data_IF_240943984307
#
_entry.id   IF_240943984307
#
_cell.length_a   1.000
_cell.length_b   1.000
_cell.length_c   1.000
_cell.angle_alpha   90.00
_cell.angle_beta   90.00
_cell.angle_gamma   90.00
#
_symmetry.space_group_name_H-M   'P 1'
#
loop_
_entity.id
_entity.type
_entity.pdbx_description
1 polymer ?
2 non-polymer ?
3 non-polymer ?
4 non-polymer ?
5 water ?
#
# COMPACT_ATOMS: atom_id res chain seq x y z
N UNK A 1 -8.50 18.62 -21.50
CA UNK A 1 -8.27 19.06 -20.13
C UNK A 1 -7.34 18.14 -19.35
N UNK A 2 -7.01 18.53 -18.13
CA UNK A 2 -6.13 17.76 -17.27
C UNK A 2 -6.89 16.67 -16.52
N UNK A 3 -6.15 15.66 -16.07
CA UNK A 3 -6.71 14.53 -15.35
C UNK A 3 -6.44 14.67 -13.86
N UNK A 4 -7.43 14.33 -13.05
CA UNK A 4 -7.38 14.50 -11.60
C UNK A 4 -7.67 13.15 -10.94
N UNK A 5 -6.64 12.38 -10.63
CA UNK A 5 -6.88 11.01 -10.15
C UNK A 5 -7.38 11.02 -8.71
N UNK A 6 -8.42 10.25 -8.45
CA UNK A 6 -8.99 10.10 -7.11
C UNK A 6 -8.39 8.85 -6.46
N UNK A 7 -7.67 9.03 -5.35
CA UNK A 7 -7.12 7.91 -4.60
C UNK A 7 -7.91 7.69 -3.32
N UNK A 8 -8.27 6.44 -3.06
CA UNK A 8 -8.94 6.06 -1.83
C UNK A 8 -8.17 4.95 -1.13
N UNK A 9 -8.17 5.03 0.19
CA UNK A 9 -7.64 4.00 1.07
C UNK A 9 -8.76 3.41 1.89
N UNK A 10 -8.88 2.07 1.87
CA UNK A 10 -9.98 1.35 2.51
C UNK A 10 -9.40 0.39 3.54
N UNK A 11 -9.76 0.62 4.81
CA UNK A 11 -9.41 -0.32 5.87
C UNK A 11 -10.50 -1.35 6.09
N UNK A 12 -10.12 -2.61 6.19
CA UNK A 12 -11.06 -3.72 6.26
C UNK A 12 -10.69 -4.60 7.46
N UNK A 13 -11.59 -4.66 8.44
CA UNK A 13 -11.30 -5.31 9.69
C UNK A 13 -10.50 -4.45 10.66
N UNK A 14 -10.12 -5.05 11.78
CA UNK A 14 -9.53 -4.28 12.87
C UNK A 14 -8.18 -3.69 12.51
N UNK A 15 -7.26 -4.53 12.07
CA UNK A 15 -5.93 -4.04 11.71
C UNK A 15 -5.97 -3.02 10.60
N UNK A 16 -6.79 -3.27 9.58
CA UNK A 16 -6.93 -2.30 8.50
C UNK A 16 -7.45 -0.96 8.96
N UNK A 17 -8.47 -0.96 9.81
CA UNK A 17 -8.98 0.31 10.28
C UNK A 17 -8.03 0.97 11.26
N UNK A 18 -7.26 0.18 12.02
CA UNK A 18 -6.17 0.71 12.81
C UNK A 18 -5.22 1.52 11.93
N UNK A 19 -4.83 0.93 10.80
CA UNK A 19 -3.90 1.60 9.90
C UNK A 19 -4.50 2.86 9.32
N UNK A 20 -5.80 2.82 8.98
CA UNK A 20 -6.49 4.01 8.50
C UNK A 20 -6.47 5.10 9.55
N UNK A 21 -6.81 4.75 10.80
CA UNK A 21 -6.85 5.75 11.86
C UNK A 21 -5.49 6.39 12.05
N UNK A 22 -4.44 5.57 12.08
CA UNK A 22 -3.11 6.14 12.31
C UNK A 22 -2.64 6.98 11.13
N UNK A 23 -3.01 6.60 9.90
CA UNK A 23 -2.67 7.43 8.75
C UNK A 23 -3.40 8.77 8.78
N UNK A 24 -4.70 8.75 9.14
CA UNK A 24 -5.43 10.00 9.28
C UNK A 24 -4.76 10.89 10.33
N UNK A 25 -4.40 10.30 11.48
CA UNK A 25 -3.72 11.06 12.52
C UNK A 25 -2.44 11.70 11.99
N UNK A 26 -1.62 10.91 11.27
CA UNK A 26 -0.37 11.42 10.72
C UNK A 26 -0.62 12.58 9.79
N UNK A 27 -1.76 12.57 9.09
CA UNK A 27 -2.11 13.63 8.18
C UNK A 27 -1.86 13.20 6.75
N UNK A 28 -2.86 13.38 5.90
CA UNK A 28 -2.76 12.91 4.53
C UNK A 28 -3.85 13.58 3.71
N UNK A 29 -3.44 14.40 2.74
CA UNK A 29 -4.37 15.23 2.00
C UNK A 29 -4.60 14.65 0.61
N UNK A 30 -5.78 14.94 0.07
CA UNK A 30 -6.27 14.52 -1.24
C UNK A 30 -6.51 13.03 -1.35
N UNK A 31 -6.38 12.29 -0.26
CA UNK A 31 -6.78 10.88 -0.21
C UNK A 31 -8.08 10.78 0.56
N UNK A 32 -9.00 9.95 0.07
CA UNK A 32 -10.24 9.66 0.81
C UNK A 32 -10.08 8.33 1.53
N UNK A 33 -10.59 8.26 2.75
CA UNK A 33 -10.50 7.04 3.55
C UNK A 33 -11.90 6.45 3.74
N UNK A 34 -11.97 5.13 3.72
CA UNK A 34 -13.19 4.37 3.93
C UNK A 34 -12.88 3.31 4.98
N UNK A 35 -13.70 3.23 6.00
CA UNK A 35 -13.55 2.22 7.04
C UNK A 35 -14.66 1.19 6.90
N UNK A 36 -14.27 -0.09 6.80
CA UNK A 36 -15.21 -1.19 6.66
C UNK A 36 -14.95 -2.19 7.79
N UNK A 37 -15.99 -2.54 8.53
CA UNK A 37 -15.82 -3.50 9.62
C UNK A 37 -17.19 -4.08 10.00
N UNK A 38 -17.14 -5.32 10.49
CA UNK A 38 -18.23 -5.91 11.24
C UNK A 38 -18.38 -5.32 12.63
N UNK A 39 -17.26 -4.96 13.25
CA UNK A 39 -17.23 -4.61 14.67
C UNK A 39 -17.70 -3.17 14.81
N UNK A 40 -18.95 -2.99 15.23
CA UNK A 40 -19.49 -1.66 15.36
C UNK A 40 -18.83 -0.79 16.41
N UNK A 41 -18.31 -1.41 17.47
CA UNK A 41 -17.64 -0.67 18.53
C UNK A 41 -16.36 -0.02 18.00
N UNK A 42 -15.57 -0.77 17.23
CA UNK A 42 -14.39 -0.22 16.60
C UNK A 42 -14.76 0.80 15.54
N UNK A 43 -15.77 0.51 14.73
CA UNK A 43 -16.13 1.44 13.66
C UNK A 43 -16.58 2.77 14.25
N UNK A 44 -17.26 2.76 15.40
CA UNK A 44 -17.69 4.01 16.03
C UNK A 44 -16.50 4.91 16.35
N UNK A 45 -15.33 4.32 16.60
CA UNK A 45 -14.12 5.08 16.91
C UNK A 45 -13.30 5.42 15.69
N UNK A 46 -13.74 5.01 14.49
CA UNK A 46 -12.98 5.32 13.29
C UNK A 46 -12.98 6.81 13.01
N UNK A 47 -11.86 7.29 12.50
CA UNK A 47 -11.71 8.68 12.07
C UNK A 47 -12.06 8.87 10.60
N UNK A 48 -12.42 7.80 9.89
CA UNK A 48 -12.68 7.89 8.46
C UNK A 48 -13.97 8.62 8.18
N UNK A 49 -13.97 9.38 7.07
CA UNK A 49 -15.15 10.15 6.70
C UNK A 49 -16.29 9.26 6.21
N UNK A 50 -15.97 8.09 5.70
CA UNK A 50 -16.95 7.16 5.15
C UNK A 50 -16.79 5.85 5.92
N UNK A 51 -17.86 5.40 6.54
CA UNK A 51 -17.87 4.18 7.36
C UNK A 51 -18.95 3.24 6.89
N UNK A 52 -18.61 1.97 6.77
CA UNK A 52 -19.55 0.97 6.32
C UNK A 52 -19.51 -0.17 7.32
N UNK A 53 -20.57 -0.33 8.10
CA UNK A 53 -20.69 -1.51 8.95
C UNK A 53 -21.26 -2.63 8.10
N UNK A 54 -20.57 -3.75 8.04
CA UNK A 54 -21.03 -4.90 7.25
C UNK A 54 -21.44 -6.03 8.19
N UNK A 55 -22.38 -6.86 7.74
CA UNK A 55 -22.70 -8.09 8.47
C UNK A 55 -23.45 -7.95 9.78
N UNK A 56 -24.14 -6.83 10.01
CA UNK A 56 -24.84 -6.68 11.29
C UNK A 56 -25.86 -7.80 11.53
N UNK A 57 -26.54 -8.24 10.48
CA UNK A 57 -27.45 -9.37 10.62
C UNK A 57 -26.72 -10.64 11.01
N UNK A 58 -25.48 -10.80 10.56
CA UNK A 58 -24.75 -12.02 10.84
C UNK A 58 -24.09 -12.02 12.20
N UNK A 59 -23.62 -10.85 12.67
CA UNK A 59 -22.81 -10.77 13.88
C UNK A 59 -23.45 -9.98 15.01
N UNK A 60 -24.58 -9.33 14.75
CA UNK A 60 -25.26 -8.43 15.70
C UNK A 60 -24.35 -7.30 16.16
N UNK A 61 -23.40 -6.91 15.31
CA UNK A 61 -22.55 -5.76 15.56
C UNK A 61 -21.20 -6.11 16.15
N UNK A 62 -20.95 -7.40 16.39
CA UNK A 62 -19.68 -7.91 16.81
C UNK A 62 -18.78 -8.17 15.61
N UNK A 63 -17.50 -8.42 15.90
CA UNK A 63 -16.62 -8.96 14.90
C UNK A 63 -17.06 -10.35 14.45
N UNK A 64 -16.27 -10.90 13.54
CA UNK A 64 -16.51 -12.19 12.89
C UNK A 64 -16.01 -13.36 13.71
N UNK A 65 -15.41 -13.11 14.87
CA UNK A 65 -14.96 -14.25 15.68
C UNK A 65 -13.99 -15.21 15.01
N UNK A 66 -13.10 -14.69 14.20
CA UNK A 66 -12.06 -15.46 13.53
C UNK A 66 -12.60 -16.35 12.41
N UNK A 67 -13.84 -16.10 11.94
CA UNK A 67 -14.44 -16.94 10.92
C UNK A 67 -14.42 -16.21 9.57
N UNK A 68 -13.52 -16.54 8.64
CA UNK A 68 -13.44 -15.76 7.40
C UNK A 68 -14.65 -15.89 6.50
N UNK A 69 -15.38 -17.01 6.57
CA UNK A 69 -16.61 -17.11 5.79
C UNK A 69 -17.63 -16.04 6.18
N UNK A 70 -17.66 -15.67 7.46
CA UNK A 70 -18.58 -14.61 7.91
C UNK A 70 -18.13 -13.26 7.38
N UNK A 71 -16.82 -12.98 7.42
CA UNK A 71 -16.31 -11.77 6.78
C UNK A 71 -16.64 -11.71 5.30
N UNK A 72 -16.50 -12.83 4.60
CA UNK A 72 -16.79 -12.84 3.17
C UNK A 72 -18.27 -12.59 2.91
N UNK A 73 -19.15 -13.32 3.60
CA UNK A 73 -20.60 -13.15 3.40
C UNK A 73 -21.04 -11.74 3.79
N UNK A 74 -20.45 -11.16 4.86
CA UNK A 74 -20.79 -9.79 5.26
C UNK A 74 -20.48 -8.79 4.16
N UNK A 75 -19.29 -8.89 3.56
CA UNK A 75 -18.94 -7.98 2.47
C UNK A 75 -19.83 -8.17 1.25
N UNK A 76 -20.10 -9.42 0.87
CA UNK A 76 -20.94 -9.66 -0.31
C UNK A 76 -22.32 -9.07 -0.11
N UNK A 77 -22.88 -9.22 1.09
CA UNK A 77 -24.23 -8.72 1.33
C UNK A 77 -24.30 -7.21 1.38
N UNK A 78 -23.18 -6.52 1.56
CA UNK A 78 -23.12 -5.07 1.50
C UNK A 78 -22.45 -4.56 0.23
N UNK A 79 -22.49 -5.35 -0.84
CA UNK A 79 -21.83 -4.97 -2.09
C UNK A 79 -22.25 -3.58 -2.53
N UNK A 80 -23.54 -3.28 -2.52
CA UNK A 80 -23.97 -2.01 -3.09
C UNK A 80 -23.44 -0.83 -2.28
N UNK A 81 -23.40 -0.97 -0.95
CA UNK A 81 -22.92 0.13 -0.14
C UNK A 81 -21.42 0.34 -0.37
N UNK A 82 -20.70 -0.76 -0.54
CA UNK A 82 -19.28 -0.70 -0.85
C UNK A 82 -19.05 -0.07 -2.22
N UNK A 83 -19.84 -0.50 -3.24
CA UNK A 83 -19.74 0.13 -4.56
C UNK A 83 -19.94 1.64 -4.46
N UNK A 84 -20.98 2.06 -3.72
CA UNK A 84 -21.32 3.46 -3.66
C UNK A 84 -20.19 4.28 -3.03
N UNK A 85 -19.50 3.71 -2.05
CA UNK A 85 -18.42 4.42 -1.36
C UNK A 85 -17.18 4.53 -2.26
N UNK A 86 -16.98 3.54 -3.13
CA UNK A 86 -15.81 3.51 -4.00
C UNK A 86 -16.02 4.39 -5.23
N UNK A 87 -17.25 4.48 -5.72
CA UNK A 87 -17.52 4.98 -7.06
C UNK A 87 -16.82 6.30 -7.31
N UNK A 88 -16.09 6.38 -8.42
CA UNK A 88 -15.30 7.53 -8.77
C UNK A 88 -13.81 7.38 -8.53
N UNK A 89 -13.40 6.41 -7.70
CA UNK A 89 -11.99 6.20 -7.45
C UNK A 89 -11.28 5.71 -8.70
N UNK A 90 -10.13 6.29 -8.96
CA UNK A 90 -9.22 5.80 -9.99
C UNK A 90 -8.28 4.76 -9.45
N UNK A 91 -7.96 4.89 -8.16
CA UNK A 91 -7.06 3.97 -7.49
C UNK A 91 -7.58 3.72 -6.08
N UNK A 92 -7.52 2.48 -5.66
CA UNK A 92 -7.97 2.04 -4.35
C UNK A 92 -6.86 1.22 -3.71
N UNK A 93 -6.45 1.58 -2.50
CA UNK A 93 -5.60 0.76 -1.66
C UNK A 93 -6.47 0.08 -0.58
N UNK A 94 -6.44 -1.26 -0.54
CA UNK A 94 -7.18 -2.04 0.47
C UNK A 94 -6.17 -2.54 1.48
N UNK A 95 -6.29 -2.12 2.73
CA UNK A 95 -5.38 -2.59 3.75
C UNK A 95 -6.12 -3.39 4.81
N UNK A 96 -5.51 -4.48 5.22
CA UNK A 96 -6.16 -5.44 6.09
C UNK A 96 -5.11 -6.30 6.76
N UNK A 97 -5.42 -6.78 7.96
CA UNK A 97 -4.67 -7.82 8.61
C UNK A 97 -5.27 -9.19 8.34
N UNK A 98 -4.49 -10.06 7.74
CA UNK A 98 -4.96 -11.39 7.41
C UNK A 98 -4.84 -12.31 8.62
N UNK A 99 -5.77 -13.26 8.72
CA UNK A 99 -5.77 -14.27 9.76
C UNK A 99 -7.02 -14.25 10.64
N UNK A 100 -7.73 -13.14 10.71
CA UNK A 100 -8.98 -13.06 11.42
C UNK A 100 -10.14 -13.40 10.52
N UNK A 101 -11.35 -13.06 10.98
CA UNK A 101 -12.52 -13.35 10.18
C UNK A 101 -12.91 -12.24 9.22
N UNK A 102 -12.82 -10.99 9.64
CA UNK A 102 -13.30 -9.92 8.76
C UNK A 102 -12.27 -9.57 7.68
N UNK A 103 -11.06 -9.24 8.07
CA UNK A 103 -10.04 -8.96 7.08
C UNK A 103 -9.90 -10.10 6.08
N UNK A 104 -9.64 -11.32 6.57
CA UNK A 104 -9.36 -12.44 5.68
C UNK A 104 -10.46 -12.63 4.66
N UNK A 105 -11.72 -12.53 5.09
CA UNK A 105 -12.84 -12.82 4.23
C UNK A 105 -13.40 -11.65 3.46
N UNK A 106 -13.44 -10.46 4.08
CA UNK A 106 -14.00 -9.29 3.43
C UNK A 106 -13.03 -8.56 2.53
N UNK A 107 -11.74 -8.54 2.86
CA UNK A 107 -10.82 -7.72 2.07
C UNK A 107 -10.77 -8.17 0.62
N UNK A 108 -10.70 -9.47 0.30
CA UNK A 108 -10.73 -9.84 -1.13
C UNK A 108 -12.04 -9.44 -1.83
N UNK A 109 -13.16 -9.43 -1.10
CA UNK A 109 -14.41 -9.03 -1.72
C UNK A 109 -14.36 -7.55 -2.04
N UNK A 110 -13.89 -6.76 -1.09
CA UNK A 110 -13.75 -5.31 -1.32
C UNK A 110 -12.82 -5.04 -2.49
N UNK A 111 -11.71 -5.77 -2.56
CA UNK A 111 -10.76 -5.59 -3.66
C UNK A 111 -11.41 -5.93 -5.01
N UNK A 112 -12.11 -7.06 -5.07
CA UNK A 112 -12.83 -7.45 -6.29
C UNK A 112 -13.83 -6.37 -6.72
N UNK A 113 -14.61 -5.83 -5.78
CA UNK A 113 -15.56 -4.77 -6.12
C UNK A 113 -14.83 -3.56 -6.69
N UNK A 114 -13.74 -3.14 -6.04
CA UNK A 114 -13.01 -1.98 -6.52
C UNK A 114 -12.55 -2.18 -7.97
N UNK A 115 -11.98 -3.35 -8.26
CA UNK A 115 -11.48 -3.61 -9.61
C UNK A 115 -12.62 -3.64 -10.61
N UNK A 116 -13.75 -4.25 -10.24
CA UNK A 116 -14.92 -4.26 -11.10
C UNK A 116 -15.54 -2.87 -11.26
N UNK A 117 -15.30 -1.97 -10.31
CA UNK A 117 -15.74 -0.58 -10.45
C UNK A 117 -14.77 0.25 -11.30
N UNK A 118 -13.69 -0.35 -11.78
CA UNK A 118 -12.73 0.34 -12.62
C UNK A 118 -11.53 0.95 -11.93
N UNK A 119 -11.34 0.73 -10.64
CA UNK A 119 -10.19 1.29 -9.96
C UNK A 119 -8.97 0.38 -10.08
N UNK A 120 -7.81 1.01 -10.24
CA UNK A 120 -6.54 0.32 -10.04
C UNK A 120 -6.42 -0.06 -8.56
N UNK A 121 -6.32 -1.36 -8.29
CA UNK A 121 -6.58 -1.87 -6.94
C UNK A 121 -5.32 -2.51 -6.39
N UNK A 122 -4.82 -1.95 -5.28
CA UNK A 122 -3.61 -2.42 -4.60
C UNK A 122 -3.97 -2.92 -3.20
N UNK A 123 -3.56 -4.14 -2.87
CA UNK A 123 -3.65 -4.65 -1.52
C UNK A 123 -2.34 -4.46 -0.75
N UNK A 124 -2.48 -4.03 0.51
CA UNK A 124 -1.36 -4.00 1.45
C UNK A 124 -1.85 -4.71 2.72
N UNK A 125 -1.37 -5.91 2.95
CA UNK A 125 -1.90 -6.75 4.01
C UNK A 125 -0.76 -7.35 4.81
N UNK A 126 -1.08 -7.70 6.05
CA UNK A 126 -0.16 -8.35 6.95
C UNK A 126 -0.50 -9.84 7.08
N UNK A 127 0.55 -10.64 7.39
CA UNK A 127 0.44 -12.01 7.88
C UNK A 127 0.69 -12.00 9.38
N UNK A 128 0.04 -12.91 10.11
CA UNK A 128 0.12 -12.87 11.58
C UNK A 128 1.50 -13.28 12.09
N UNK A 129 1.78 -12.83 13.32
CA UNK A 129 2.98 -13.28 14.01
C UNK A 129 2.92 -14.80 14.19
N UNK A 130 4.08 -15.45 14.09
CA UNK A 130 4.15 -16.89 14.37
C UNK A 130 3.58 -17.23 15.75
N UNK A 131 3.73 -16.33 16.72
CA UNK A 131 3.24 -16.63 18.05
C UNK A 131 1.71 -16.67 18.12
N UNK A 132 1.01 -16.22 17.08
CA UNK A 132 -0.43 -16.40 16.99
C UNK A 132 -0.84 -17.79 16.54
N UNK A 133 0.10 -18.60 16.07
CA UNK A 133 -0.14 -20.02 15.86
C UNK A 133 -0.46 -20.36 14.42
N UNK A 134 -0.50 -21.69 14.18
CA UNK A 134 -0.53 -22.23 12.82
C UNK A 134 -1.89 -22.05 12.17
N UNK A 135 -2.98 -22.20 12.92
CA UNK A 135 -4.29 -22.04 12.31
C UNK A 135 -4.51 -20.62 11.82
N UNK A 136 -4.05 -19.62 12.60
CA UNK A 136 -4.12 -18.24 12.14
C UNK A 136 -3.26 -18.03 10.89
N UNK A 137 -2.07 -18.60 10.88
CA UNK A 137 -1.20 -18.48 9.72
C UNK A 137 -1.85 -19.12 8.50
N UNK A 138 -2.45 -20.29 8.67
CA UNK A 138 -3.09 -20.98 7.55
C UNK A 138 -4.32 -20.22 7.04
N UNK A 139 -5.15 -19.68 7.94
CA UNK A 139 -6.25 -18.82 7.47
C UNK A 139 -5.71 -17.61 6.76
N UNK A 140 -4.67 -16.98 7.32
CA UNK A 140 -4.08 -15.82 6.66
C UNK A 140 -3.58 -16.16 5.27
N UNK A 141 -2.96 -17.33 5.11
CA UNK A 141 -2.46 -17.73 3.80
C UNK A 141 -3.59 -17.80 2.77
N UNK A 142 -4.75 -18.36 3.17
CA UNK A 142 -5.89 -18.41 2.26
C UNK A 142 -6.36 -17.00 1.90
N UNK A 143 -6.36 -16.09 2.88
CA UNK A 143 -6.70 -14.71 2.58
C UNK A 143 -5.74 -14.05 1.60
N UNK A 144 -4.46 -14.26 1.81
CA UNK A 144 -3.46 -13.72 0.89
C UNK A 144 -3.70 -14.21 -0.53
N UNK A 145 -3.91 -15.51 -0.69
CA UNK A 145 -4.17 -16.04 -2.01
C UNK A 145 -5.44 -15.44 -2.61
N UNK A 146 -6.49 -15.31 -1.80
CA UNK A 146 -7.71 -14.69 -2.31
C UNK A 146 -7.47 -13.23 -2.69
N UNK A 147 -6.69 -12.50 -1.89
CA UNK A 147 -6.33 -11.12 -2.22
C UNK A 147 -5.59 -11.07 -3.55
N UNK A 148 -4.61 -11.98 -3.74
CA UNK A 148 -3.82 -11.97 -4.96
C UNK A 148 -4.72 -12.15 -6.16
N UNK A 149 -5.76 -12.98 -6.04
CA UNK A 149 -6.66 -13.21 -7.16
C UNK A 149 -7.51 -11.99 -7.45
N UNK A 150 -7.75 -11.13 -6.46
CA UNK A 150 -8.69 -10.04 -6.61
C UNK A 150 -8.05 -8.69 -6.94
N UNK A 151 -6.78 -8.47 -6.59
CA UNK A 151 -6.18 -7.14 -6.73
C UNK A 151 -5.43 -7.04 -8.06
N UNK A 152 -5.02 -5.81 -8.41
CA UNK A 152 -4.01 -5.67 -9.46
C UNK A 152 -2.62 -5.98 -8.91
N UNK A 153 -2.30 -5.46 -7.71
CA UNK A 153 -0.97 -5.66 -7.12
C UNK A 153 -1.14 -5.86 -5.62
N UNK A 154 -0.25 -6.65 -5.03
CA UNK A 154 -0.32 -7.04 -3.62
C UNK A 154 1.03 -6.88 -2.95
N UNK A 155 1.04 -6.18 -1.82
CA UNK A 155 2.17 -6.03 -0.92
C UNK A 155 1.82 -6.74 0.37
N UNK A 156 2.65 -7.69 0.75
CA UNK A 156 2.45 -8.49 1.97
C UNK A 156 3.55 -8.15 2.97
N UNK A 157 3.13 -7.82 4.20
CA UNK A 157 4.03 -7.54 5.32
C UNK A 157 3.87 -8.64 6.35
N UNK A 158 4.82 -9.59 6.47
CA UNK A 158 4.75 -10.57 7.56
C UNK A 158 5.03 -9.87 8.88
N UNK A 159 4.08 -9.94 9.81
CA UNK A 159 4.27 -9.25 11.07
C UNK A 159 5.52 -9.74 11.80
N UNK A 160 5.95 -10.98 11.54
CA UNK A 160 7.19 -11.46 12.16
C UNK A 160 8.37 -10.55 11.83
N UNK A 161 8.33 -9.84 10.69
CA UNK A 161 9.43 -8.96 10.36
C UNK A 161 9.52 -7.78 11.32
N UNK A 162 8.42 -7.41 11.97
CA UNK A 162 8.51 -6.39 13.00
C UNK A 162 9.45 -6.82 14.13
N UNK A 163 9.57 -8.11 14.35
CA UNK A 163 10.46 -8.56 15.40
C UNK A 163 11.91 -8.34 15.02
N UNK A 164 12.17 -8.02 13.76
CA UNK A 164 13.53 -7.73 13.31
C UNK A 164 13.91 -6.27 13.49
N UNK A 165 12.97 -5.36 13.71
CA UNK A 165 13.23 -3.93 13.77
C UNK A 165 12.95 -3.34 15.14
N UNK A 166 12.64 -4.16 16.15
CA UNK A 166 12.43 -3.66 17.49
C UNK A 166 13.58 -4.09 18.38
N UNK A 167 13.82 -3.32 19.43
CA UNK A 167 14.57 -3.81 20.57
C UNK A 167 13.59 -4.32 21.63
N UNK A 168 14.12 -4.80 22.76
CA UNK A 168 13.24 -5.45 23.73
C UNK A 168 12.21 -4.49 24.34
N UNK A 169 12.37 -3.19 24.17
CA UNK A 169 11.48 -2.21 24.77
C UNK A 169 10.60 -1.45 23.78
N UNK A 170 10.82 -1.57 22.48
CA UNK A 170 10.06 -0.76 21.53
C UNK A 170 8.56 -0.99 21.76
N UNK A 171 7.78 0.06 21.96
CA UNK A 171 6.34 -0.16 22.15
C UNK A 171 5.70 -0.81 20.92
N UNK A 172 4.72 -1.69 21.18
CA UNK A 172 4.02 -2.34 20.10
C UNK A 172 3.46 -1.33 19.11
N UNK A 173 2.95 -0.21 19.61
CA UNK A 173 2.33 0.75 18.71
C UNK A 173 3.38 1.41 17.82
N UNK A 174 4.57 1.62 18.35
CA UNK A 174 5.65 2.18 17.52
C UNK A 174 6.03 1.21 16.42
N UNK A 175 6.09 -0.09 16.73
CA UNK A 175 6.33 -1.09 15.71
C UNK A 175 5.23 -1.08 14.65
N UNK A 176 3.96 -1.02 15.08
CA UNK A 176 2.88 -0.97 14.12
C UNK A 176 2.98 0.23 13.21
N UNK A 177 3.45 1.37 13.69
CA UNK A 177 3.55 2.53 12.81
C UNK A 177 4.63 2.33 11.74
N UNK A 178 5.66 1.54 12.05
CA UNK A 178 6.65 1.22 11.01
C UNK A 178 6.02 0.39 9.89
N UNK A 179 5.15 -0.56 10.24
CA UNK A 179 4.46 -1.28 9.17
C UNK A 179 3.52 -0.35 8.42
N UNK A 180 2.82 0.57 9.14
CA UNK A 180 1.94 1.54 8.49
C UNK A 180 2.66 2.32 7.40
N UNK A 181 3.96 2.58 7.61
CA UNK A 181 4.71 3.45 6.70
C UNK A 181 4.76 2.90 5.30
N UNK A 182 4.71 1.58 5.15
CA UNK A 182 4.77 0.98 3.82
C UNK A 182 3.62 1.49 2.97
N UNK A 183 2.40 1.34 3.47
CA UNK A 183 1.24 1.87 2.77
C UNK A 183 1.24 3.41 2.71
N UNK A 184 1.50 4.09 3.82
CA UNK A 184 1.39 5.56 3.79
C UNK A 184 2.35 6.18 2.77
N UNK A 185 3.61 5.75 2.78
CA UNK A 185 4.58 6.36 1.88
C UNK A 185 4.35 5.94 0.44
N UNK A 186 3.83 4.74 0.22
CA UNK A 186 3.41 4.34 -1.11
C UNK A 186 2.30 5.20 -1.67
N UNK A 187 1.24 5.42 -0.87
CA UNK A 187 0.15 6.31 -1.25
C UNK A 187 0.67 7.71 -1.49
N UNK A 188 1.45 8.24 -0.56
CA UNK A 188 1.92 9.62 -0.69
C UNK A 188 2.79 9.80 -1.93
N UNK A 189 3.60 8.79 -2.25
CA UNK A 189 4.46 8.88 -3.43
C UNK A 189 3.66 8.94 -4.71
N UNK A 190 2.60 8.15 -4.79
CA UNK A 190 1.73 8.23 -5.96
C UNK A 190 0.99 9.55 -5.99
N UNK A 191 0.45 9.99 -4.85
CA UNK A 191 -0.22 11.29 -4.81
C UNK A 191 0.71 12.41 -5.27
N UNK A 192 1.95 12.41 -4.79
CA UNK A 192 2.90 13.47 -5.20
C UNK A 192 3.24 13.35 -6.68
N UNK A 193 3.40 12.13 -7.15
CA UNK A 193 3.69 11.90 -8.54
C UNK A 193 2.62 12.49 -9.44
N UNK A 194 1.34 12.34 -9.05
CA UNK A 194 0.21 12.86 -9.81
C UNK A 194 0.05 14.36 -9.67
N UNK A 195 0.41 14.92 -8.52
CA UNK A 195 0.16 16.33 -8.27
C UNK A 195 1.12 17.24 -9.01
N UNK A 196 2.35 16.78 -9.30
CA UNK A 196 3.41 17.64 -9.81
C UNK A 196 3.66 17.33 -11.27
N UNK A 197 3.95 18.35 -12.06
CA UNK A 197 4.39 18.16 -13.43
C UNK A 197 5.91 18.02 -13.39
N UNK A 198 6.43 16.88 -13.84
CA UNK A 198 7.85 16.64 -13.75
C UNK A 198 8.59 17.07 -15.01
N UNK A 199 9.89 17.39 -14.85
CA UNK A 199 10.68 17.73 -16.02
C UNK A 199 10.71 16.58 -17.01
N UNK A 200 10.86 15.36 -16.52
CA UNK A 200 10.51 14.14 -17.25
C UNK A 200 9.28 13.60 -16.53
N UNK A 201 8.11 13.81 -17.12
CA UNK A 201 6.86 13.65 -16.40
C UNK A 201 6.35 12.22 -16.46
N UNK A 202 6.03 11.67 -15.30
CA UNK A 202 5.25 10.45 -15.17
C UNK A 202 3.86 10.80 -14.65
N UNK A 203 2.86 10.00 -15.03
CA UNK A 203 1.53 10.30 -14.51
C UNK A 203 0.78 9.01 -14.23
N UNK A 204 -0.51 9.16 -13.87
CA UNK A 204 -1.28 8.01 -13.43
C UNK A 204 -1.36 6.90 -14.46
N UNK A 205 -1.34 7.20 -15.75
CA UNK A 205 -1.32 6.11 -16.75
C UNK A 205 -0.05 5.27 -16.67
N UNK A 206 1.08 5.89 -16.28
CA UNK A 206 2.31 5.13 -16.07
C UNK A 206 2.18 4.24 -14.83
N UNK A 207 1.56 4.75 -13.76
CA UNK A 207 1.25 3.90 -12.59
C UNK A 207 0.40 2.72 -13.03
N UNK A 208 -0.65 2.97 -13.83
CA UNK A 208 -1.47 1.87 -14.33
C UNK A 208 -0.65 0.85 -15.13
N UNK A 209 0.23 1.32 -16.03
CA UNK A 209 1.01 0.38 -16.81
C UNK A 209 1.87 -0.51 -15.91
N UNK A 210 2.48 0.06 -14.88
CA UNK A 210 3.36 -0.72 -14.03
C UNK A 210 2.60 -1.61 -13.06
N UNK A 211 1.35 -1.26 -12.63
CA UNK A 211 0.69 -2.01 -11.58
C UNK A 211 -0.46 -2.90 -12.04
N UNK A 212 -1.04 -2.65 -13.21
CA UNK A 212 -2.25 -3.36 -13.62
C UNK A 212 -1.98 -4.84 -13.83
N UNK A 213 -2.81 -5.68 -13.21
CA UNK A 213 -2.74 -7.14 -13.36
C UNK A 213 -1.31 -7.69 -13.27
N UNK A 214 -0.58 -7.31 -12.22
CA UNK A 214 0.82 -7.69 -12.09
C UNK A 214 1.12 -8.72 -10.99
N UNK A 215 0.38 -8.76 -9.89
CA UNK A 215 0.69 -9.69 -8.81
C UNK A 215 1.47 -9.00 -7.68
N UNK A 216 2.59 -9.58 -7.30
CA UNK A 216 3.36 -9.00 -6.19
C UNK A 216 3.95 -7.65 -6.58
N UNK A 217 4.16 -6.80 -5.58
CA UNK A 217 4.74 -5.49 -5.83
C UNK A 217 5.57 -5.04 -4.64
N UNK A 218 6.43 -4.06 -4.93
CA UNK A 218 7.18 -3.30 -3.95
C UNK A 218 6.91 -1.82 -4.21
N UNK A 219 6.70 -1.05 -3.15
CA UNK A 219 6.55 0.40 -3.25
C UNK A 219 7.40 1.02 -2.16
N UNK A 220 8.34 1.88 -2.54
CA UNK A 220 9.30 2.38 -1.58
C UNK A 220 9.74 3.80 -1.89
N UNK A 221 10.22 4.46 -0.84
CA UNK A 221 10.73 5.82 -0.99
C UNK A 221 12.02 5.92 -0.19
N UNK A 222 12.99 6.57 -0.78
CA UNK A 222 14.24 6.87 -0.09
C UNK A 222 14.59 8.33 -0.22
N UNK A 223 15.16 8.87 0.87
CA UNK A 223 15.53 10.28 0.95
C UNK A 223 16.94 10.34 1.49
N UNK A 224 17.80 11.13 0.86
CA UNK A 224 19.15 11.31 1.35
C UNK A 224 19.70 12.65 0.88
N UNK A 225 20.87 12.99 1.41
CA UNK A 225 21.53 14.26 1.16
C UNK A 225 23.02 14.02 1.12
N UNK A 226 23.75 15.04 0.68
CA UNK A 226 25.19 15.00 0.80
C UNK A 226 25.84 14.07 -0.22
N UNK A 227 27.02 13.59 0.14
CA UNK A 227 27.78 12.76 -0.78
C UNK A 227 27.06 11.44 -1.01
N UNK A 228 27.02 11.01 -2.27
CA UNK A 228 26.42 9.74 -2.62
C UNK A 228 24.92 9.70 -2.30
N UNK A 229 24.28 10.87 -2.31
CA UNK A 229 22.86 10.96 -1.96
C UNK A 229 21.98 10.12 -2.88
N UNK A 230 22.26 10.11 -4.19
CA UNK A 230 21.39 9.39 -5.11
C UNK A 230 21.46 7.87 -4.87
N UNK A 231 22.67 7.34 -4.69
CA UNK A 231 22.82 5.91 -4.42
C UNK A 231 22.16 5.55 -3.08
N UNK A 232 22.38 6.38 -2.05
CA UNK A 232 21.81 6.09 -0.75
C UNK A 232 20.28 6.18 -0.76
N UNK A 233 19.73 7.18 -1.44
CA UNK A 233 18.26 7.26 -1.52
C UNK A 233 17.68 6.07 -2.28
N UNK A 234 18.32 5.66 -3.38
CA UNK A 234 17.84 4.50 -4.15
C UNK A 234 17.90 3.23 -3.30
N UNK A 235 19.01 2.98 -2.60
CA UNK A 235 19.07 1.80 -1.75
C UNK A 235 17.97 1.82 -0.69
N UNK A 236 17.67 2.98 -0.11
CA UNK A 236 16.62 3.07 0.89
C UNK A 236 15.25 2.78 0.29
N UNK A 237 15.00 3.27 -0.92
CA UNK A 237 13.74 3.03 -1.60
C UNK A 237 13.44 1.54 -1.77
N UNK A 238 14.47 0.70 -1.95
CA UNK A 238 14.26 -0.70 -2.34
C UNK A 238 14.56 -1.67 -1.23
N UNK A 239 14.93 -1.19 -0.05
CA UNK A 239 15.47 -2.05 1.00
C UNK A 239 14.62 -1.86 2.24
N UNK A 240 13.40 -2.46 2.23
CA UNK A 240 12.68 -2.57 3.51
C UNK A 240 12.82 -3.98 4.09
N UNK A 241 13.19 -4.06 5.36
CA UNK A 241 13.19 -5.36 6.04
C UNK A 241 11.80 -5.90 6.36
N UNK A 242 10.71 -5.19 6.05
CA UNK A 242 9.35 -5.60 6.41
C UNK A 242 8.63 -6.32 5.29
N UNK A 243 9.26 -6.51 4.14
CA UNK A 243 8.50 -6.96 2.98
C UNK A 243 8.70 -8.45 2.71
N UNK A 244 7.61 -9.09 2.32
CA UNK A 244 7.72 -10.44 1.76
C UNK A 244 8.38 -10.40 0.38
N UNK A 245 7.96 -9.46 -0.46
CA UNK A 245 8.47 -9.30 -1.82
C UNK A 245 9.57 -8.26 -1.81
N UNK A 246 10.82 -8.70 -1.97
CA UNK A 246 11.95 -7.80 -2.13
C UNK A 246 12.05 -7.31 -3.57
N UNK A 247 13.03 -6.43 -3.82
CA UNK A 247 13.28 -5.95 -5.16
C UNK A 247 13.80 -7.05 -6.09
N UNK A 248 14.33 -8.15 -5.53
CA UNK A 248 15.02 -9.11 -6.37
C UNK A 248 14.03 -9.83 -7.27
N UNK A 249 14.29 -9.82 -8.57
CA UNK A 249 13.42 -10.40 -9.55
C UNK A 249 12.52 -9.42 -10.28
N UNK A 250 12.47 -8.15 -9.87
CA UNK A 250 11.60 -7.20 -10.54
C UNK A 250 11.94 -7.11 -12.00
N UNK A 251 10.92 -7.10 -12.83
CA UNK A 251 11.12 -6.93 -14.25
C UNK A 251 10.53 -5.64 -14.79
N UNK A 252 9.65 -4.99 -14.01
CA UNK A 252 9.20 -3.64 -14.31
C UNK A 252 9.32 -2.72 -13.12
N UNK A 253 9.78 -1.49 -13.39
CA UNK A 253 10.01 -0.51 -12.33
C UNK A 253 9.57 0.86 -12.82
N UNK A 254 8.83 1.57 -11.98
CA UNK A 254 8.59 2.99 -12.12
C UNK A 254 9.49 3.68 -11.09
N UNK A 255 10.43 4.50 -11.54
CA UNK A 255 11.32 5.22 -10.65
C UNK A 255 11.21 6.70 -10.93
N UNK A 256 10.88 7.48 -9.90
CA UNK A 256 10.86 8.93 -10.00
C UNK A 256 11.89 9.49 -9.04
N UNK A 257 12.75 10.39 -9.53
CA UNK A 257 13.74 11.10 -8.70
C UNK A 257 13.38 12.58 -8.61
N UNK A 258 13.29 13.08 -7.38
CA UNK A 258 12.99 14.47 -7.11
C UNK A 258 14.21 15.09 -6.44
N UNK A 259 14.62 16.25 -6.92
CA UNK A 259 15.65 17.00 -6.25
C UNK A 259 15.58 18.45 -6.67
N UNK A 260 16.54 19.22 -6.19
CA UNK A 260 16.64 20.62 -6.54
C UNK A 260 17.37 20.79 -7.85
N UNK A 261 17.73 22.04 -8.12
CA UNK A 261 18.35 22.36 -9.40
C UNK A 261 19.72 21.72 -9.57
N UNK A 262 20.31 21.20 -8.48
CA UNK A 262 21.59 20.53 -8.55
C UNK A 262 21.48 19.09 -9.06
N UNK A 263 20.27 18.55 -9.25
CA UNK A 263 20.13 17.17 -9.66
C UNK A 263 20.92 16.88 -10.93
N UNK A 264 21.92 16.02 -10.82
CA UNK A 264 22.82 15.76 -11.94
C UNK A 264 22.36 14.55 -12.74
N UNK A 265 22.66 14.59 -14.05
CA UNK A 265 22.40 13.43 -14.89
C UNK A 265 23.17 12.21 -14.39
N UNK A 266 24.44 12.40 -14.00
CA UNK A 266 25.24 11.30 -13.52
C UNK A 266 24.57 10.60 -12.32
N UNK A 267 24.09 11.36 -11.34
CA UNK A 267 23.53 10.69 -10.16
C UNK A 267 22.17 10.05 -10.47
N UNK A 268 21.42 10.57 -11.44
CA UNK A 268 20.20 9.88 -11.87
C UNK A 268 20.53 8.51 -12.43
N UNK A 269 21.58 8.42 -13.28
CA UNK A 269 21.98 7.11 -13.77
C UNK A 269 22.43 6.21 -12.63
N UNK A 270 23.17 6.76 -11.67
CA UNK A 270 23.62 5.94 -10.52
C UNK A 270 22.44 5.30 -9.82
N UNK A 271 21.42 6.09 -9.53
CA UNK A 271 20.21 5.64 -8.85
C UNK A 271 19.52 4.56 -9.67
N UNK A 272 19.36 4.79 -10.97
CA UNK A 272 18.72 3.78 -11.82
C UNK A 272 19.51 2.49 -11.83
N UNK A 273 20.85 2.59 -11.90
CA UNK A 273 21.69 1.39 -11.91
C UNK A 273 21.60 0.64 -10.59
N UNK A 274 21.44 1.36 -9.48
CA UNK A 274 21.27 0.68 -8.19
C UNK A 274 20.05 -0.23 -8.24
N UNK A 275 18.95 0.28 -8.80
CA UNK A 275 17.71 -0.49 -8.84
C UNK A 275 17.84 -1.67 -9.79
N UNK A 276 18.38 -1.42 -11.00
CA UNK A 276 18.62 -2.51 -11.96
C UNK A 276 19.51 -3.58 -11.36
N UNK A 277 20.63 -3.18 -10.77
CA UNK A 277 21.57 -4.17 -10.24
C UNK A 277 20.93 -5.00 -9.14
N UNK A 278 20.13 -4.36 -8.28
CA UNK A 278 19.50 -5.04 -7.16
C UNK A 278 18.45 -6.03 -7.64
N UNK A 279 17.64 -5.62 -8.63
CA UNK A 279 16.66 -6.51 -9.24
C UNK A 279 17.32 -7.74 -9.84
N UNK A 280 18.57 -7.61 -10.28
CA UNK A 280 19.28 -8.70 -10.96
C UNK A 280 18.44 -9.26 -12.10
N UNK A 281 17.82 -8.37 -12.87
CA UNK A 281 17.03 -8.72 -14.04
C UNK A 281 17.23 -7.61 -15.06
N UNK A 282 16.76 -7.86 -16.28
CA UNK A 282 16.63 -6.83 -17.29
C UNK A 282 15.33 -6.07 -17.02
N UNK A 283 15.44 -4.93 -16.35
CA UNK A 283 14.25 -4.22 -15.86
C UNK A 283 13.73 -3.27 -16.92
N UNK A 284 12.42 -3.31 -17.15
CA UNK A 284 11.75 -2.34 -18.00
C UNK A 284 11.41 -1.13 -17.15
N UNK A 285 12.25 -0.11 -17.24
CA UNK A 285 12.08 1.06 -16.38
C UNK A 285 11.19 2.10 -17.03
N UNK A 286 10.33 2.71 -16.21
CA UNK A 286 9.64 3.94 -16.52
C UNK A 286 10.25 4.98 -15.61
N UNK A 287 11.00 5.92 -16.20
CA UNK A 287 11.88 6.81 -15.45
C UNK A 287 11.34 8.24 -15.48
N UNK A 288 11.35 8.88 -14.32
CA UNK A 288 10.85 10.25 -14.22
C UNK A 288 11.75 11.08 -13.33
N UNK A 289 11.62 12.39 -13.50
CA UNK A 289 12.40 13.37 -12.76
C UNK A 289 11.59 14.61 -12.48
N UNK A 290 11.73 15.13 -11.27
CA UNK A 290 11.04 16.34 -10.83
C UNK A 290 12.08 17.25 -10.22
N UNK A 291 12.13 18.50 -10.67
CA UNK A 291 13.00 19.49 -10.07
C UNK A 291 12.15 20.30 -9.10
N UNK A 292 12.43 20.18 -7.81
CA UNK A 292 11.78 21.00 -6.78
C UNK A 292 12.83 21.93 -6.19
N UNK A 293 12.88 23.19 -6.60
CA UNK A 293 13.96 24.06 -6.12
C UNK A 293 13.84 24.37 -4.66
N UNK A 294 12.66 24.25 -4.07
CA UNK A 294 12.56 24.34 -2.61
C UNK A 294 13.54 23.37 -1.97
N UNK A 295 13.75 22.22 -2.59
CA UNK A 295 14.76 21.31 -2.11
C UNK A 295 16.13 21.92 -2.36
N UNK A 296 17.05 21.61 -1.45
CA UNK A 296 18.39 22.19 -1.48
C UNK A 296 19.34 21.07 -1.82
N UNK A 297 19.85 20.33 -0.83
CA UNK A 297 20.75 19.21 -1.03
C UNK A 297 20.04 17.86 -0.94
N UNK A 298 18.71 17.85 -0.74
CA UNK A 298 17.96 16.61 -0.57
C UNK A 298 17.54 16.04 -1.91
N UNK A 299 17.58 14.71 -2.00
CA UNK A 299 17.09 13.97 -3.15
C UNK A 299 16.11 12.91 -2.65
N UNK A 300 15.06 12.66 -3.43
CA UNK A 300 14.04 11.68 -3.07
C UNK A 300 13.86 10.74 -4.24
N UNK A 301 13.99 9.43 -3.98
CA UNK A 301 13.79 8.40 -4.98
C UNK A 301 12.53 7.62 -4.62
N UNK A 302 11.59 7.53 -5.57
CA UNK A 302 10.38 6.74 -5.42
C UNK A 302 10.44 5.56 -6.38
N UNK A 303 10.17 4.37 -5.85
CA UNK A 303 10.18 3.16 -6.64
C UNK A 303 8.88 2.40 -6.50
N UNK A 304 8.32 1.99 -7.65
CA UNK A 304 7.29 0.96 -7.71
C UNK A 304 7.82 -0.15 -8.58
N UNK A 305 7.86 -1.39 -8.05
CA UNK A 305 8.44 -2.51 -8.76
C UNK A 305 7.45 -3.66 -8.85
N UNK A 306 7.32 -4.23 -10.04
CA UNK A 306 6.42 -5.35 -10.32
C UNK A 306 7.10 -6.26 -11.33
N UNK A 307 6.34 -7.20 -11.90
CA UNK A 307 6.89 -8.13 -12.85
C UNK A 307 7.65 -9.28 -12.23
N UNK A 308 7.30 -9.66 -11.01
CA UNK A 308 7.90 -10.81 -10.35
C UNK A 308 7.27 -12.11 -10.86
X LIG B 1 -10.44 -9.08 12.03
X LIG B 1 -10.95 -7.69 12.24
X LIG B 1 -11.28 -10.00 12.86
X LIG B 1 -10.45 -9.51 10.60
X LIG B 1 -8.95 -9.30 12.65
X LIG B 1 -7.91 -8.12 12.98
X LIG B 1 -8.24 -7.42 14.27
X LIG B 1 -7.74 -7.20 11.83
X LIG B 1 -6.58 -9.03 13.20
X LIG B 1 -6.16 -9.90 12.15
X LIG B 1 -4.62 -9.96 12.24
X LIG B 1 -4.02 -8.69 11.94
X LIG B 1 -4.12 -10.32 13.64
X LIG B 1 -4.07 -11.72 13.75
X LIG B 1 -2.74 -9.67 13.70
X LIG B 1 -1.78 -10.48 13.03
X LIG B 1 -2.87 -8.46 12.81
X LIG B 1 -3.16 -7.12 13.32
X LIG B 1 -4.28 -6.65 13.91
X LIG B 1 -4.18 -5.32 14.14
X LIG B 1 -2.93 -4.98 13.63
X LIG B 1 -2.18 -3.73 13.49
X LIG B 1 -2.68 -2.66 13.88
X LIG B 1 -0.96 -3.78 12.91
X LIG B 1 -0.42 -4.93 12.46
X LIG B 1 0.80 -4.81 11.90
X LIG B 1 -1.03 -6.14 12.51
X LIG B 1 -2.29 -6.17 13.09
X LIG B 1 -4.35 -10.73 11.51
X LIG B 1 -4.75 -9.97 14.46
X LIG B 1 -4.39 -11.99 14.62
X LIG B 1 -2.44 -9.49 14.74
X LIG B 1 -0.97 -10.51 13.55
X LIG B 1 -1.84 -8.43 12.44
X LIG B 1 -5.14 -7.25 14.19
X LIG B 1 -0.42 -2.89 12.80
X LIG B 1 1.24 -5.61 11.53
X LIG B 1 1.26 -3.92 11.86
X LIG C 1 3.25 14.05 -12.79
X LIG D 1 -2.63 -3.94 9.85
X LIG D 1 -2.58 -2.59 10.33
X LIG D 1 -2.52 -3.98 8.33
X LIG D 1 -3.78 -3.62 7.78
X LIG D 1 -3.56 -4.41 10.16
X LIG D 1 -1.80 -4.52 10.29
X LIG D 1 -2.73 -2.58 11.28
X LIG D 1 -2.23 -4.97 8.00
X LIG D 1 -1.76 -3.27 8.00
X LIG D 1 -3.75 -3.69 6.81
#
# INVERSE_FOLDING_TARGET
GSHMATLKVIGVGGGGNNAVNRMIDHGMNNVEFIAINTDGQALNLSKAESKIQIGEKLTRGLGAGANPEIGKKAAEESREQIEDAIQGADMVFVTSGMGGGTGTGAAPVVAKIAKEMGALTVGVVTRPFSFEGRKRQTQAAAGVEAMKAAVDTLIVIPNDRLLDIVDKSTPMMEAFKEADNVLRQGVQGISDLIAVSGEVNLDFADVKTIMSNQGSALMGIGVSSGENRAVEAAKKAISSPLLETSIVGAQGVLMNITGGESLSLFEAQEAADIVQDAADEDVNMIFGTVINPELQDEIVVTVIATGFD
GDP PB O1B O2B O3B O3A PA O1A O2A O5' C5' C4' O4' C3' O3' C2' O2' C1' N9 C8 N7 C5 C6 O6 N1 C2 N2 N3 C4 H4' H3' HO3' H2' HO2' H1' H8 HN1 HN21 HN22
K K
EDO C1 O1 C2 O2 H11 H12 HO1 H21 H22 HO2
#
